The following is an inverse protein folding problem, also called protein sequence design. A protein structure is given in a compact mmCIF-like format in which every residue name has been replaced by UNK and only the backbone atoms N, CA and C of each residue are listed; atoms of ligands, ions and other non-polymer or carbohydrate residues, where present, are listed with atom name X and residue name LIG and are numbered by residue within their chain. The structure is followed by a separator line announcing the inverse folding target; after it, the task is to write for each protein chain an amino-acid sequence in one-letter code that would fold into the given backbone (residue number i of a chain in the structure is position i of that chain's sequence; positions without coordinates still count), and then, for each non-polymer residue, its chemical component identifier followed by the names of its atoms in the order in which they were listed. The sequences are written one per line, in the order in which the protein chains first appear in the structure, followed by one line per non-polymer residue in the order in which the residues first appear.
data_IF_645587908181
#
_entry.id   IF_645587908181
#
_cell.length_a   1.000
_cell.length_b   1.000
_cell.length_c   1.000
_cell.angle_alpha   90.00
_cell.angle_beta   90.00
_cell.angle_gamma   90.00
#
_symmetry.space_group_name_H-M   'P 1'
#
loop_
_entity.id
_entity.type
_entity.pdbx_description
1 polymer ?
#
# COMPACT_ATOMS: atom_id res chain seq x y z
N UNK A 1 -27.34 26.96 -6.95
CA UNK A 1 -26.05 27.14 -7.42
C UNK A 1 -25.01 25.85 -6.45
N UNK A 2 -23.88 25.17 -7.47
CA UNK A 2 -23.51 24.17 -7.50
C UNK A 2 -22.44 23.84 -5.83
N UNK A 3 -22.76 22.22 -5.35
CA UNK A 3 -22.34 22.15 -4.37
C UNK A 3 -20.41 22.07 -4.42
N UNK A 4 -20.09 22.56 -3.29
CA UNK A 4 -18.62 22.85 -3.27
C UNK A 4 -19.14 21.53 -2.21
N UNK A 5 -18.72 20.08 -2.51
CA UNK A 5 -18.44 18.89 -2.33
C UNK A 5 -17.07 18.87 -1.65
N UNK A 6 -16.79 18.88 -0.58
CA UNK A 6 -15.43 18.04 0.07
C UNK A 6 -15.00 17.38 -0.47
N UNK A 7 -14.13 17.71 -0.94
CA UNK A 7 -12.77 16.71 -1.62
C UNK A 7 -11.48 16.14 -0.49
N UNK A 8 -12.61 15.69 0.70
CA UNK A 8 -11.69 15.16 1.33
C UNK A 8 -12.34 13.57 1.75
N UNK A 9 -13.20 13.10 0.73
CA UNK A 9 -14.05 12.11 0.78
C UNK A 9 -13.06 10.82 -0.26
N UNK A 10 -11.79 10.69 -0.31
CA UNK A 10 -11.21 9.46 -0.17
C UNK A 10 -10.47 8.80 0.98
N UNK A 11 -10.32 8.85 1.44
CA UNK A 11 -9.97 7.99 2.77
C UNK A 11 -10.97 7.49 4.12
N UNK A 12 -11.94 6.83 3.54
CA UNK A 12 -13.03 5.98 4.37
C UNK A 12 -13.12 4.39 3.38
N UNK A 13 -12.92 4.71 2.31
CA UNK A 13 -12.78 3.55 1.30
C UNK A 13 -11.94 2.16 2.00
N UNK A 14 -11.34 2.86 2.80
CA UNK A 14 -9.88 1.54 3.15
C UNK A 14 -10.37 1.13 4.37
N UNK A 15 -10.84 1.94 5.21
CA UNK A 15 -11.20 1.56 6.99
C UNK A 15 -12.61 0.71 6.49
N UNK A 16 -13.57 1.31 5.77
CA UNK A 16 -15.13 0.54 5.42
C UNK A 16 -14.64 -1.18 4.72
N UNK A 17 -13.75 -1.17 3.72
CA UNK A 17 -13.76 -2.36 2.98
C UNK A 17 -12.54 -3.28 4.33
N UNK A 18 -11.77 -2.85 4.88
CA UNK A 18 -11.34 -3.40 6.04
C UNK A 18 -12.16 -3.98 7.20
N UNK A 19 -12.98 -2.98 7.78
CA UNK A 19 -14.30 -3.18 8.94
C UNK A 19 -15.65 -4.33 8.00
N UNK A 20 -15.67 -4.18 6.98
CA UNK A 20 -16.32 -5.26 6.18
C UNK A 20 -16.22 -6.80 5.73
N UNK A 21 -14.58 -7.11 5.61
CA UNK A 21 -13.61 -8.12 5.69
C UNK A 21 -13.93 -8.39 7.45
N UNK A 22 -13.76 -7.71 8.09
CA UNK A 22 -13.82 -8.13 9.20
C UNK A 22 -15.00 -8.48 10.04
N UNK A 23 -16.03 -8.00 9.41
CA UNK A 23 -17.22 -8.22 9.83
C UNK A 23 -17.75 -9.49 9.00
N UNK A 24 -17.77 -9.83 7.64
CA UNK A 24 -17.37 -10.83 7.08
C UNK A 24 -16.26 -11.90 7.37
N UNK A 25 -15.47 -12.06 8.41
CA UNK A 25 -14.29 -12.71 8.89
C UNK A 25 -15.40 -13.05 10.88
N UNK A 26 -15.90 -12.20 11.02
CA UNK A 26 -16.66 -12.39 12.41
C UNK A 26 -17.75 -13.27 12.62
N UNK A 27 -18.68 -13.29 11.44
CA UNK A 27 -19.40 -14.72 11.26
C UNK A 27 -19.77 -15.84 11.17
N UNK A 28 -18.47 -15.86 11.18
CA UNK A 28 -17.93 -17.70 10.94
C UNK A 28 -17.52 -18.09 12.04
N UNK A 29 -18.27 -19.07 12.84
CA UNK A 29 -17.75 -20.12 13.37
C UNK A 29 -17.40 -20.36 15.03
N UNK A 30 -18.48 -20.44 16.00
CA UNK A 30 -18.18 -21.34 17.42
C UNK A 30 -19.68 -21.96 16.87
N UNK A 31 -18.88 -23.23 17.25
CA UNK A 31 -19.56 -24.67 17.34
C UNK A 31 -19.54 -25.28 18.94
N UNK A 32 -20.85 -25.41 19.37
CA UNK A 32 -21.11 -25.74 20.65
C UNK A 32 -21.11 -27.46 21.18
N UNK A 33 -20.67 -28.35 21.82
CA UNK A 33 -20.85 -29.84 21.18
C UNK A 33 -21.33 -30.06 22.78
N UNK A 34 -21.97 -30.94 23.22
CA UNK A 34 -21.92 -31.05 24.99
C UNK A 34 -21.28 -32.94 24.54
N UNK A 35 -20.25 -32.90 25.65
CA UNK A 35 -19.98 -33.91 26.10
C UNK A 35 -21.03 -35.13 26.33
N UNK A 36 -20.64 -36.50 26.61
CA UNK A 36 -20.93 -37.42 27.19
C UNK A 36 -21.41 -37.15 28.69
N UNK A 37 -20.96 -36.32 29.07
CA UNK A 37 -21.49 -35.84 30.65
C UNK A 37 -22.18 -34.02 30.73
N UNK A 38 -22.83 -34.08 29.14
CA UNK A 38 -23.75 -32.56 29.39
C UNK A 38 -22.73 -31.77 29.57
N UNK A 39 -22.00 -31.71 29.38
CA UNK A 39 -20.67 -30.25 29.57
C UNK A 39 -20.77 -29.96 28.13
N UNK A 40 -21.36 -28.67 28.45
CA UNK A 40 -20.63 -27.67 26.51
C UNK A 40 -19.32 -27.34 26.48
N UNK A 41 -18.48 -27.48 25.51
CA UNK A 41 -17.31 -27.79 25.40
C UNK A 41 -17.08 -26.61 23.84
N UNK A 42 -16.52 -25.47 24.31
CA UNK A 42 -16.37 -24.66 23.08
C UNK A 42 -14.67 -24.86 22.42
N UNK A 43 -14.68 -25.30 20.82
CA UNK A 43 -13.88 -24.87 20.38
C UNK A 43 -12.94 -24.22 19.78
N UNK A 44 -12.42 -23.20 20.13
CA UNK A 44 -12.13 -21.88 19.56
C UNK A 44 -10.59 -22.13 18.24
N UNK A 45 -10.95 -22.19 17.33
CA UNK A 45 -9.67 -22.59 16.26
C UNK A 45 -8.86 -21.76 16.16
N UNK A 46 -7.68 -21.05 16.48
CA UNK A 46 -6.41 -20.55 16.66
C UNK A 46 -6.35 -19.97 15.20
N UNK A 47 -6.77 -18.60 14.75
CA UNK A 47 -6.51 -17.87 13.54
C UNK A 47 -5.08 -17.70 13.67
N UNK A 48 -4.43 -18.07 12.63
CA UNK A 48 -3.23 -18.20 11.69
C UNK A 48 -3.06 -16.18 11.70
N UNK A 49 -2.36 -15.11 12.34
CA UNK A 49 -2.09 -14.24 12.02
C UNK A 49 -1.88 -13.80 10.49
N UNK A 50 -3.12 -13.46 9.90
CA UNK A 50 -2.90 -12.78 8.40
C UNK A 50 -1.74 -11.58 8.48
N UNK A 51 -0.55 -12.01 8.09
CA UNK A 51 0.54 -10.81 7.75
C UNK A 51 0.19 -10.26 6.65
N UNK A 52 -0.52 -9.03 6.61
CA UNK A 52 -0.74 -8.23 6.03
C UNK A 52 0.55 -7.38 5.24
N UNK A 53 1.15 -7.92 4.06
CA UNK A 53 2.24 -7.28 3.59
C UNK A 53 1.86 -6.10 2.73
N UNK A 54 1.97 -4.79 3.56
CA UNK A 54 1.49 -3.79 2.45
C UNK A 54 2.65 -2.94 1.93
N UNK A 55 3.02 -2.16 0.45
CA UNK A 55 4.32 -1.74 0.12
C UNK A 55 5.26 -1.12 0.78
N UNK A 56 4.16 -0.10 1.54
CA UNK A 56 5.06 0.58 2.74
C UNK A 56 6.29 -0.06 3.29
N UNK A 57 5.34 -1.65 4.02
CA UNK A 57 6.58 -2.20 4.37
C UNK A 57 7.94 -2.97 4.01
N UNK A 58 7.89 -2.46 2.57
CA UNK A 58 9.40 -2.93 2.13
C UNK A 58 10.47 -2.00 2.38
N UNK A 59 11.78 -2.44 2.17
CA UNK A 59 12.60 -2.18 2.67
C UNK A 59 13.13 -0.73 1.42
N UNK A 60 13.76 0.48 2.24
CA UNK A 60 14.20 1.42 0.99
C UNK A 60 14.46 1.15 -0.07
N UNK A 61 15.94 0.36 0.08
CA UNK A 61 16.53 -0.44 -0.86
C UNK A 61 15.77 -1.16 -2.02
N UNK A 62 14.76 -1.82 -1.92
CA UNK A 62 13.70 -2.51 -2.54
C UNK A 62 12.97 -1.10 -3.58
N UNK A 63 12.44 -0.87 -2.69
CA UNK A 63 11.50 0.67 -3.16
C UNK A 63 12.13 1.18 -4.25
N UNK A 64 13.31 1.99 -4.11
CA UNK A 64 14.50 1.91 -4.65
C UNK A 64 14.51 1.49 -6.42
N UNK A 65 15.29 0.44 -5.82
CA UNK A 65 15.00 -0.58 -7.07
C UNK A 65 14.11 -0.78 -8.27
N UNK A 66 12.76 -0.81 -7.55
CA UNK A 66 11.18 -0.55 -8.06
C UNK A 66 12.08 0.44 -9.22
N UNK A 67 11.46 1.74 -8.54
CA UNK A 67 11.58 3.11 -9.15
C UNK A 67 12.71 3.48 -10.25
N UNK A 68 13.80 2.14 -10.00
CA UNK A 68 14.76 2.66 -11.38
C UNK A 68 14.19 1.91 -12.47
N UNK A 69 13.14 0.78 -12.72
CA UNK A 69 12.48 0.55 -13.80
C UNK A 69 11.34 1.88 -14.18
N UNK A 70 11.31 3.04 -13.47
CA UNK A 70 10.06 3.78 -13.80
C UNK A 70 10.77 5.24 -14.22
N UNK A 71 10.10 5.49 -15.49
CA UNK A 71 10.46 6.67 -16.38
C UNK A 71 10.32 8.00 -15.22
N UNK A 72 11.40 9.24 -15.32
CA UNK A 72 11.53 10.32 -14.50
C UNK A 72 10.56 10.76 -14.35
N UNK A 73 9.72 10.63 -15.33
CA UNK A 73 8.51 11.72 -15.48
C UNK A 73 7.12 11.13 -14.25
N UNK A 74 7.67 9.93 -14.77
CA UNK A 74 6.71 9.12 -13.40
C UNK A 74 7.23 8.59 -11.94
N UNK A 75 8.43 8.94 -12.06
CA UNK A 75 8.87 9.32 -10.40
C UNK A 75 8.34 10.50 -9.48
N UNK A 76 8.33 11.45 -10.45
CA UNK A 76 7.94 12.97 -10.01
C UNK A 76 6.33 12.64 -9.59
N UNK A 77 5.77 11.93 -10.35
CA UNK A 77 4.50 11.33 -10.00
C UNK A 77 4.15 10.29 -8.74
N UNK A 78 5.09 9.64 -8.61
CA UNK A 78 5.24 8.60 -7.37
C UNK A 78 5.25 9.79 -6.08
N UNK A 79 5.97 10.41 -6.37
CA UNK A 79 6.47 11.30 -5.22
C UNK A 79 5.27 11.83 -4.46
N UNK A 80 4.05 11.70 -5.58
CA UNK A 80 3.38 12.49 -4.93
C UNK A 80 2.12 12.22 -4.07
N UNK A 81 2.56 10.32 -3.87
CA UNK A 81 1.39 9.58 -3.05
C UNK A 81 1.81 9.49 -1.45
N UNK A 82 3.14 9.45 -0.98
CA UNK A 82 3.27 9.67 0.41
C UNK A 82 4.14 9.98 0.79
N UNK A 83 4.82 10.51 1.78
CA UNK A 83 6.09 11.16 2.40
C UNK A 83 7.52 10.05 2.02
N UNK A 84 7.05 8.75 2.25
CA UNK A 84 8.50 7.95 1.99
C UNK A 84 8.73 7.91 1.01
N UNK A 85 7.13 7.81 -0.16
CA UNK A 85 8.08 7.97 -1.63
C UNK A 85 8.41 9.09 -2.25
N UNK A 86 8.33 10.19 -1.34
CA UNK A 86 8.91 11.62 -1.38
C UNK A 86 10.50 11.29 -1.29
N UNK A 87 10.93 10.72 -0.32
CA UNK A 87 12.11 10.64 -0.05
C UNK A 87 12.91 9.37 -0.66
N UNK A 88 12.26 8.63 -1.34
CA UNK A 88 12.88 7.52 -2.62
C UNK A 88 13.36 8.01 -3.43
N UNK A 89 12.24 8.91 -4.12
CA UNK A 89 12.02 9.56 -5.27
C UNK A 89 13.05 10.49 -5.47
N UNK A 90 13.37 11.18 -3.88
CA UNK A 90 14.46 12.33 -4.62
C UNK A 90 16.08 11.80 -4.37
N UNK A 91 16.25 10.37 -4.20
CA UNK A 91 17.26 9.72 -4.05
C UNK A 91 18.20 9.87 -4.96
N UNK A 92 19.31 10.37 -4.95
CA UNK A 92 20.43 10.69 -6.24
C UNK A 92 20.95 9.26 -7.05
N UNK A 93 20.83 8.43 -6.27
CA UNK A 93 20.77 7.03 -7.11
C UNK A 93 19.72 6.57 -8.25
N UNK A 94 18.66 7.42 -8.46
CA UNK A 94 17.96 7.57 -9.63
C UNK A 94 17.97 8.56 -10.38
N UNK A 95 18.64 9.06 -10.13
CA UNK A 95 19.00 10.69 -11.48
C UNK A 95 20.13 10.78 -11.90
N UNK A 96 21.32 9.55 -11.90
CA UNK A 96 22.21 9.83 -12.62
C UNK A 96 22.33 10.50 -13.87
N UNK A 97 21.28 9.64 -14.78
CA UNK A 97 21.22 10.50 -15.98
C UNK A 97 19.73 10.55 -16.29
N UNK A 98 20.12 12.18 -16.61
CA UNK A 98 18.14 12.82 -16.77
C UNK A 98 18.33 13.41 -18.18
N UNK A 99 17.28 13.00 -19.11
CA UNK A 99 17.04 13.92 -20.07
C UNK A 99 16.02 15.12 -20.26
N UNK A 100 16.44 16.21 -20.64
CA UNK A 100 15.47 17.12 -20.59
C UNK A 100 15.00 17.21 -22.02
N UNK A 101 14.83 16.69 -22.80
CA UNK A 101 14.12 16.44 -24.53
C UNK A 101 14.19 15.44 -24.83
N UNK A 102 13.44 14.14 -23.88
CA UNK A 102 13.62 12.82 -24.46
C UNK A 102 12.98 12.70 -25.93
N UNK A 103 12.28 13.39 -26.64
CA UNK A 103 11.77 13.31 -28.22
C UNK A 103 12.74 13.47 -29.27
N UNK A 104 13.63 14.74 -29.09
CA UNK A 104 14.46 15.40 -29.64
C UNK A 104 15.86 15.20 -29.87
N UNK A 105 16.34 14.24 -29.32
CA UNK A 105 17.93 14.05 -28.91
C UNK A 105 18.46 14.85 -27.69
N UNK A 106 17.66 14.58 -27.01
CA UNK A 106 17.90 15.75 -25.66
C UNK A 106 19.32 15.69 -25.26
N UNK A 107 19.75 16.68 -24.45
CA UNK A 107 20.58 17.75 -23.59
C UNK A 107 20.56 16.50 -22.57
N UNK A 108 21.83 15.56 -22.23
CA UNK A 108 21.48 14.30 -21.39
C UNK A 108 22.24 15.22 -20.24
N UNK A 109 22.39 14.99 -18.65
CA UNK A 109 23.04 15.70 -17.73
C UNK A 109 23.12 14.36 -17.19
N UNK A 110 24.80 14.09 -16.89
CA UNK A 110 24.98 12.98 -16.29
C UNK A 110 25.22 14.05 -14.86
N UNK A 111 24.97 13.25 -13.47
CA UNK A 111 25.03 13.88 -12.19
C UNK A 111 26.58 12.96 -11.96
N UNK A 112 27.06 13.40 -11.47
CA UNK A 112 28.58 13.12 -10.58
C UNK A 112 28.71 12.70 -9.06
#
# INVERSE_FOLDING_TARGET
MAAIFDMTRRVTSDKEAEHQLKDRMEEEEEYESEDENGQIVTYRRERRPTIYITVEKLPEKVMLHIFAYIGHKEILKAAQVCRQWAQIAHNPALWQSVSFRPNYGGLQVRLR
#
